data_IF_231626364728
#
_entry.id   IF_231626364728
#
_cell.length_a   1.000
_cell.length_b   1.000
_cell.length_c   1.000
_cell.angle_alpha   90.00
_cell.angle_beta   90.00
_cell.angle_gamma   90.00
#
_symmetry.space_group_name_H-M   'P 1'
#
loop_
_entity.id
_entity.type
_entity.pdbx_description
1 polymer ?
#
# COMPACT_ATOMS: atom_id res chain seq x y z
N UNK A 1 41.25 -22.40 -19.17
CA UNK A 1 40.54 -21.38 -18.92
C UNK A 1 40.21 -19.86 -19.85
N UNK A 2 40.02 -19.32 -19.85
CA UNK A 2 40.08 -17.84 -19.87
C UNK A 2 38.66 -17.58 -19.11
N UNK A 3 38.90 -16.73 -17.98
CA UNK A 3 38.12 -16.57 -16.62
C UNK A 3 37.41 -15.40 -17.19
N UNK A 4 35.61 -15.78 -17.18
CA UNK A 4 35.17 -14.37 -18.00
C UNK A 4 35.30 -13.33 -16.58
N UNK A 5 35.71 -12.29 -17.32
CA UNK A 5 35.65 -10.78 -16.10
C UNK A 5 33.97 -10.66 -16.28
N UNK A 6 33.54 -11.15 -15.49
CA UNK A 6 32.26 -10.28 -15.42
C UNK A 6 32.17 -9.10 -15.06
N UNK A 7 32.28 -8.31 -16.30
CA UNK A 7 32.50 -6.68 -15.80
C UNK A 7 30.48 -6.78 -15.68
N UNK A 8 30.27 -6.41 -14.61
CA UNK A 8 29.14 -6.21 -14.15
C UNK A 8 28.88 -4.90 -14.59
N UNK A 9 27.91 -4.51 -15.87
CA UNK A 9 27.53 -3.64 -15.66
C UNK A 9 26.71 -2.57 -14.92
N UNK A 10 27.67 -1.74 -14.35
CA UNK A 10 26.99 -0.87 -13.21
C UNK A 10 25.62 -0.14 -13.79
N UNK A 11 24.28 -0.07 -12.88
CA UNK A 11 23.30 0.25 -13.81
C UNK A 11 23.35 1.65 -13.31
N UNK A 12 22.63 2.58 -14.48
CA UNK A 12 22.68 3.87 -14.51
C UNK A 12 22.42 4.54 -15.27
N UNK A 13 21.86 5.78 -14.84
CA UNK A 13 21.10 6.49 -16.00
C UNK A 13 20.91 6.60 -17.94
N UNK A 14 20.31 6.39 -18.47
CA UNK A 14 20.69 5.88 -19.78
C UNK A 14 20.42 7.54 -20.99
N UNK A 15 20.20 8.28 -20.04
CA UNK A 15 20.18 9.70 -20.49
C UNK A 15 20.98 10.85 -19.34
N UNK A 16 21.29 11.89 -19.80
CA UNK A 16 21.87 13.13 -19.38
C UNK A 16 20.98 14.04 -18.44
N UNK A 17 21.31 14.24 -17.58
CA UNK A 17 20.79 14.81 -16.56
C UNK A 17 19.57 16.36 -17.41
N UNK A 18 20.02 16.77 -17.96
CA UNK A 18 19.24 17.49 -18.81
C UNK A 18 18.29 17.01 -19.78
N UNK A 19 18.38 15.75 -20.13
CA UNK A 19 16.99 15.03 -20.82
C UNK A 19 16.25 14.41 -19.61
N UNK A 20 16.52 14.42 -18.96
CA UNK A 20 16.29 14.11 -17.83
C UNK A 20 15.12 14.53 -16.63
N UNK A 21 15.24 15.78 -16.80
CA UNK A 21 14.50 16.93 -15.88
C UNK A 21 13.46 17.35 -17.46
N UNK A 22 13.97 17.22 -18.67
CA UNK A 22 12.84 17.69 -19.44
C UNK A 22 12.03 16.89 -19.29
N UNK A 23 12.02 15.25 -19.49
CA UNK A 23 11.08 13.94 -19.57
C UNK A 23 10.44 14.28 -18.15
N UNK A 24 10.93 14.05 -17.13
CA UNK A 24 9.80 14.44 -16.04
C UNK A 24 9.48 15.66 -15.12
N UNK A 25 8.56 15.90 -16.03
CA UNK A 25 8.10 17.10 -15.94
C UNK A 25 7.54 17.75 -14.92
N UNK A 26 6.41 16.29 -14.36
CA UNK A 26 5.88 16.74 -12.98
C UNK A 26 7.08 16.79 -11.73
N UNK A 27 6.86 17.97 -11.20
CA UNK A 27 8.02 18.31 -9.96
C UNK A 27 7.09 18.14 -8.52
N UNK A 28 7.43 17.21 -7.84
CA UNK A 28 7.03 17.17 -6.48
C UNK A 28 8.13 17.43 -5.51
N UNK A 29 7.95 18.53 -4.67
CA UNK A 29 8.49 18.88 -3.89
C UNK A 29 8.94 18.08 -2.58
N UNK A 30 9.64 16.95 -1.56
CA UNK A 30 9.99 17.09 -0.72
C UNK A 30 9.33 17.72 0.64
N UNK A 31 8.07 18.16 1.04
CA UNK A 31 7.67 19.04 2.09
C UNK A 31 8.00 18.75 3.59
N UNK A 32 7.97 17.35 3.63
CA UNK A 32 8.81 16.99 5.15
C UNK A 32 9.28 15.21 5.49
N UNK A 33 10.07 15.02 6.20
CA UNK A 33 10.83 13.65 6.34
C UNK A 33 11.27 13.83 7.80
N UNK A 34 11.07 12.39 8.00
CA UNK A 34 10.75 12.51 10.05
C UNK A 34 11.59 10.54 9.88
N UNK A 35 12.82 10.34 10.64
CA UNK A 35 13.57 9.77 10.95
C UNK A 35 12.38 8.67 12.18
N UNK A 36 11.63 7.63 11.82
CA UNK A 36 10.55 6.91 12.91
C UNK A 36 11.65 6.32 13.94
N UNK A 37 13.07 5.71 13.76
CA UNK A 37 13.95 5.34 14.49
C UNK A 37 14.99 6.13 14.45
N UNK A 38 16.17 6.44 15.84
CA UNK A 38 17.57 6.75 15.65
C UNK A 38 18.39 5.59 15.38
N UNK A 39 17.72 4.44 15.22
CA UNK A 39 18.33 2.86 15.22
C UNK A 39 18.46 2.73 13.38
N UNK A 40 18.91 1.82 12.96
CA UNK A 40 18.83 1.18 11.43
C UNK A 40 17.28 0.30 11.87
N UNK A 41 16.43 0.87 11.34
CA UNK A 41 15.04 -0.34 11.56
C UNK A 41 14.45 0.44 9.64
N UNK A 42 13.66 -0.85 9.61
CA UNK A 42 13.06 -0.75 8.29
C UNK A 42 11.38 -0.32 8.90
N UNK A 43 10.97 0.37 7.69
CA UNK A 43 9.08 -0.08 7.31
C UNK A 43 8.55 -0.72 6.99
N UNK A 44 8.35 -1.75 7.21
CA UNK A 44 7.57 -2.74 6.94
C UNK A 44 6.37 -2.24 5.91
N UNK A 45 5.51 -1.49 6.21
CA UNK A 45 4.43 -1.24 5.80
C UNK A 45 3.52 -0.15 6.66
N UNK A 46 2.73 0.95 5.72
CA UNK A 46 2.64 2.20 5.65
C UNK A 46 0.78 2.37 5.28
N UNK A 47 0.07 3.17 6.10
CA UNK A 47 -1.35 3.45 5.88
C UNK A 47 -1.52 4.59 6.29
N UNK A 48 -2.50 5.38 5.17
CA UNK A 48 -2.82 6.59 5.87
C UNK A 48 -4.13 6.50 5.71
N UNK A 49 -4.80 7.87 6.40
CA UNK A 49 -6.22 8.22 6.28
C UNK A 49 -6.68 9.14 5.83
N UNK A 50 -8.33 9.71 5.50
CA UNK A 50 -8.44 11.43 5.72
C UNK A 50 -8.05 12.36 6.11
N UNK A 51 -7.83 11.96 7.72
CA UNK A 51 -7.14 13.14 8.20
C UNK A 51 -5.44 13.08 8.26
N UNK A 52 -4.99 12.66 7.56
CA UNK A 52 -3.91 12.66 7.47
C UNK A 52 -2.99 11.89 8.59
N UNK A 53 -3.06 11.01 9.29
CA UNK A 53 -2.96 10.19 10.10
C UNK A 53 -1.96 9.02 9.68
N UNK A 54 -0.74 8.75 9.56
CA UNK A 54 0.26 7.90 9.03
C UNK A 54 0.19 6.66 9.77
N UNK A 55 0.06 5.46 10.03
CA UNK A 55 0.51 4.11 10.80
C UNK A 55 1.48 3.59 9.88
N UNK A 56 2.77 3.40 10.47
CA UNK A 56 4.27 2.71 9.99
C UNK A 56 4.39 1.71 11.05
N UNK A 57 4.75 0.55 10.65
CA UNK A 57 5.10 -0.69 10.98
C UNK A 57 6.65 -0.82 11.24
N UNK A 58 6.83 -0.96 11.97
CA UNK A 58 9.09 -1.02 12.56
C UNK A 58 9.24 -2.67 11.92
N UNK A 59 10.42 -2.99 11.94
CA UNK A 59 10.84 -4.02 12.08
C UNK A 59 10.67 -4.92 13.45
N UNK A 60 10.64 -4.04 14.52
CA UNK A 60 10.44 -4.65 15.51
C UNK A 60 9.06 -4.99 16.30
N UNK A 61 8.21 -4.84 15.53
CA UNK A 61 6.71 -5.18 15.48
C UNK A 61 5.88 -4.20 16.29
N UNK A 62 6.29 -2.92 16.13
CA UNK A 62 5.25 -1.78 16.82
C UNK A 62 4.95 -1.00 15.40
N UNK A 63 4.16 -0.31 15.81
CA UNK A 63 3.26 0.08 14.91
C UNK A 63 3.47 2.06 15.75
N UNK A 64 4.51 2.79 14.80
CA UNK A 64 4.09 4.32 15.24
C UNK A 64 2.90 4.87 14.41
N UNK A 65 2.47 5.68 15.29
CA UNK A 65 1.34 6.71 14.60
C UNK A 65 1.88 8.08 14.29
N UNK A 66 1.69 8.66 13.69
CA UNK A 66 1.78 9.82 12.74
C UNK A 66 0.83 10.92 12.21
N UNK A 67 0.58 12.50 12.66
CA UNK A 67 -0.06 13.41 12.39
C UNK A 67 0.61 14.18 11.48
N UNK A 68 0.13 14.35 10.09
CA UNK A 68 0.69 15.17 9.68
C UNK A 68 0.07 16.34 9.50
N UNK A 69 0.62 17.61 9.96
CA UNK A 69 0.33 18.56 9.94
C UNK A 69 0.84 20.05 8.96
N UNK A 70 0.21 20.38 8.29
CA UNK A 70 1.08 21.45 7.09
C UNK A 70 2.18 21.19 6.39
N UNK A 71 3.10 20.78 6.99
CA UNK A 71 4.29 21.19 6.84
C UNK A 71 5.67 19.91 7.62
N UNK A 72 5.18 19.52 8.92
CA UNK A 72 5.27 18.67 10.07
C UNK A 72 4.78 17.76 10.14
N UNK A 73 5.44 16.29 10.09
CA UNK A 73 4.81 15.08 11.24
C UNK A 73 5.35 14.87 12.50
N UNK A 74 4.00 14.79 13.38
CA UNK A 74 3.89 14.88 14.71
C UNK A 74 3.77 13.42 15.24
N UNK A 75 4.61 13.06 16.03
CA UNK A 75 3.77 11.83 16.72
C UNK A 75 3.04 11.62 17.63
N UNK A 76 1.90 10.44 17.50
CA UNK A 76 0.66 10.60 18.01
C UNK A 76 1.08 9.85 19.65
N UNK A 77 1.64 8.64 19.03
CA UNK A 77 1.53 7.55 19.73
C UNK A 77 2.61 6.31 19.12
N UNK A 78 3.07 5.64 19.95
CA UNK A 78 3.33 4.04 19.57
C UNK A 78 2.91 3.00 20.31
N UNK A 79 1.61 2.27 18.97
CA UNK A 79 1.27 0.75 19.57
C UNK A 79 2.01 -0.21 19.49
N UNK A 80 1.84 -1.36 20.48
CA UNK A 80 2.91 -2.40 20.85
C UNK A 80 1.69 -3.06 21.47
N UNK A 81 2.19 -4.76 20.96
CA UNK A 81 1.57 -6.06 21.54
C UNK A 81 1.13 -7.35 21.03
N UNK A 82 1.96 -7.20 18.96
CA UNK A 82 1.66 -8.70 18.67
C UNK A 82 3.03 -9.43 19.27
N UNK A 83 2.48 -10.05 19.19
CA UNK A 83 3.85 -11.99 19.80
C UNK A 83 4.74 -12.01 18.69
N UNK A 84 4.62 -12.22 17.44
CA UNK A 84 4.83 -12.25 16.23
C UNK A 84 5.35 -11.02 15.61
N UNK A 85 5.64 -11.58 14.61
CA UNK A 85 6.08 -10.06 13.44
C UNK A 85 4.86 -9.81 12.79
N UNK A 86 5.03 -8.07 12.92
CA UNK A 86 3.67 -7.40 12.17
C UNK A 86 3.65 -7.71 10.67
N UNK A 87 2.66 -7.64 9.98
CA UNK A 87 2.27 -8.35 8.58
C UNK A 87 1.93 -6.89 7.98
N UNK A 88 0.78 -6.46 8.66
CA UNK A 88 0.33 -5.60 7.68
C UNK A 88 -0.33 -4.64 8.55
N UNK A 89 -0.65 -3.32 8.61
CA UNK A 89 -1.37 -2.26 8.95
C UNK A 89 -2.13 -1.32 8.30
N UNK A 90 -3.52 -1.08 9.08
CA UNK A 90 -4.64 -0.43 7.86
C UNK A 90 -5.78 0.67 8.82
N UNK A 91 -5.37 1.82 8.36
CA UNK A 91 -6.61 2.67 9.28
C UNK A 91 -7.84 2.61 8.88
N UNK A 92 -8.43 2.30 9.69
CA UNK A 92 -10.17 2.62 9.26
C UNK A 92 -10.39 3.87 8.35
N UNK A 93 -11.32 3.31 7.03
CA UNK A 93 -11.59 5.12 6.22
C UNK A 93 -12.92 5.55 6.63
N UNK A 94 -13.42 5.18 7.85
CA UNK A 94 -14.57 5.59 8.68
C UNK A 94 -13.90 6.38 9.65
N UNK A 95 -13.13 5.64 10.73
CA UNK A 95 -12.91 5.79 12.41
C UNK A 95 -11.17 6.61 12.27
N UNK A 96 -11.50 7.97 12.34
CA UNK A 96 -9.87 8.82 12.22
C UNK A 96 -9.06 8.08 12.85
N UNK A 97 -10.11 7.56 14.32
CA UNK A 97 -8.80 7.14 15.41
C UNK A 97 -8.36 5.51 15.66
N UNK A 98 -9.32 4.90 14.56
CA UNK A 98 -9.05 3.22 14.48
C UNK A 98 -8.07 3.09 13.77
N UNK A 99 -7.40 2.25 14.11
CA UNK A 99 -6.26 1.14 13.27
C UNK A 99 -6.38 0.05 13.70
N UNK A 100 -6.40 -1.03 12.68
CA UNK A 100 -6.06 -2.34 12.53
C UNK A 100 -4.63 -3.05 12.11
N UNK A 101 -4.45 -3.98 12.56
CA UNK A 101 -3.13 -5.28 12.44
C UNK A 101 -3.47 -6.32 12.30
N UNK A 102 -2.73 -7.02 11.61
CA UNK A 102 -2.58 -7.97 11.53
C UNK A 102 -1.03 -8.57 12.05
N UNK A 103 -0.90 -10.01 12.11
CA UNK A 103 0.44 -10.27 12.26
C UNK A 103 0.64 -12.52 12.28
N UNK A 104 1.77 -12.56 12.39
CA UNK A 104 2.43 -13.66 12.17
C UNK A 104 2.00 -14.75 13.46
N UNK A 105 1.65 -13.91 14.29
CA UNK A 105 0.57 -14.63 15.73
C UNK A 105 -0.18 -14.85 15.38
N UNK A 106 -1.25 -14.72 14.41
CA UNK A 106 -2.52 -15.19 13.87
C UNK A 106 -4.17 -14.49 14.45
N UNK A 107 -3.49 -13.14 14.99
CA UNK A 107 -4.24 -12.24 15.97
C UNK A 107 -4.28 -11.08 14.82
N UNK A 108 -5.78 -10.56 14.67
CA UNK A 108 -5.78 -9.27 14.25
C UNK A 108 -6.45 -8.66 15.40
N UNK A 109 -5.65 -7.19 15.71
CA UNK A 109 -5.43 -5.90 16.42
C UNK A 109 -6.16 -5.11 16.26
N UNK A 110 -7.09 -4.05 16.75
CA UNK A 110 -8.14 -3.39 16.57
C UNK A 110 -7.26 -1.94 17.73
N UNK A 111 -6.98 -0.95 17.33
CA UNK A 111 -6.09 0.12 18.37
C UNK A 111 -6.93 1.39 18.12
N UNK A 112 -6.81 1.78 19.46
CA UNK A 112 -7.19 3.66 19.49
C UNK A 112 -6.82 4.52 19.75
N UNK A 113 -6.13 5.03 18.80
CA UNK A 113 -5.05 6.29 19.22
C UNK A 113 -5.01 7.23 20.46
N UNK A 114 -6.29 7.10 20.68
CA UNK A 114 -6.53 8.22 22.01
C UNK A 114 -6.27 7.45 23.33
N UNK A 115 -6.64 5.99 23.22
CA UNK A 115 -5.98 5.08 24.64
C UNK A 115 -4.60 4.71 24.90
N UNK A 116 -3.72 5.58 24.57
CA UNK A 116 -2.12 5.64 24.77
C UNK A 116 -1.46 4.49 24.91
N UNK A 117 -1.90 3.73 23.41
CA UNK A 117 -1.34 2.80 22.92
C UNK A 117 -1.83 1.04 23.24
N UNK A 118 -2.49 0.86 24.11
CA UNK A 118 -3.29 0.15 23.98
C UNK A 118 -3.80 -0.47 23.40
N UNK A 119 -3.96 -2.25 22.68
CA UNK A 119 -4.67 -3.00 22.36
C UNK A 119 -6.06 -2.68 22.51
N UNK A 120 -7.47 -2.30 22.05
CA UNK A 120 -8.55 -2.24 22.40
C UNK A 120 -9.59 -3.47 22.04
N UNK A 121 -8.97 -4.29 21.56
CA UNK A 121 -9.62 -5.25 20.66
C UNK A 121 -8.75 -6.37 19.95
N UNK A 122 -8.78 -7.62 20.36
CA UNK A 122 -8.42 -9.12 19.55
C UNK A 122 -9.40 -9.56 19.03
N UNK A 123 -9.58 -9.97 17.30
CA UNK A 123 -9.66 -11.22 16.71
C UNK A 123 -8.81 -12.03 16.83
N UNK A 124 -9.56 -13.24 17.16
CA UNK A 124 -8.60 -14.39 17.15
C UNK A 124 -10.00 -15.56 16.88
N UNK A 125 -9.75 -16.69 16.46
CA UNK A 125 -10.39 -18.06 15.95
C UNK A 125 -9.72 -18.60 17.14
N UNK A 126 -10.54 -18.95 17.81
CA UNK A 126 -10.47 -19.55 19.33
C UNK A 126 -10.69 -20.83 19.50
N UNK A 127 -11.28 -21.57 18.31
CA UNK A 127 -12.06 -22.70 17.94
C UNK A 127 -10.72 -23.66 17.16
N UNK A 128 -10.09 -22.72 16.64
CA UNK A 128 -8.77 -23.45 15.81
C UNK A 128 -7.59 -23.77 16.86
N UNK A 129 -7.34 -25.31 16.53
CA UNK A 129 -6.02 -25.67 17.29
C UNK A 129 -4.81 -25.68 16.81
N UNK A 130 -4.58 -25.17 15.44
CA UNK A 130 -3.74 -24.68 14.90
C UNK A 130 -3.39 -23.34 14.66
N UNK A 131 -2.30 -22.64 14.78
CA UNK A 131 -2.03 -21.25 14.71
C UNK A 131 -1.35 -21.23 13.54
N UNK A 132 -2.56 -20.48 12.67
CA UNK A 132 -2.28 -19.78 11.53
C UNK A 132 -1.82 -18.52 11.08
N UNK A 133 -0.60 -17.82 10.52
CA UNK A 133 -0.15 -16.60 10.78
C UNK A 133 -1.00 -16.12 9.42
N UNK A 134 -1.34 -14.70 9.83
CA UNK A 134 -1.68 -13.89 9.03
C UNK A 134 -0.56 -13.08 8.02
N UNK A 135 -0.41 -12.79 7.32
CA UNK A 135 0.40 -12.46 5.70
C UNK A 135 -0.29 -10.95 5.21
N UNK A 136 -1.64 -10.49 5.38
CA UNK A 136 -2.09 -9.38 5.14
C UNK A 136 -3.41 -9.68 5.58
N UNK A 137 -3.98 -8.15 5.37
CA UNK A 137 -5.28 -8.20 5.96
C UNK A 137 -5.70 -6.64 5.20
N UNK A 138 -7.25 -6.45 5.15
CA UNK A 138 -7.66 -5.07 4.57
C UNK A 138 -8.98 -4.89 5.72
N UNK A 139 -9.19 -3.48 5.79
CA UNK A 139 -10.80 -3.11 6.21
C UNK A 139 -11.73 -2.74 4.79
N UNK A 140 -13.20 -3.37 4.79
CA UNK A 140 -13.89 -3.01 3.66
C UNK A 140 -14.16 -1.33 3.82
N UNK A 141 -14.48 -0.85 2.68
CA UNK A 141 -14.91 0.63 2.34
C UNK A 141 -15.71 1.23 3.89
N UNK A 142 -16.78 0.31 4.76
CA UNK A 142 -17.50 0.90 5.49
C UNK A 142 -17.04 0.89 7.01
N UNK A 143 -15.51 0.28 7.24
CA UNK A 143 -15.01 -0.24 8.62
C UNK A 143 -15.86 -1.43 9.29
N UNK A 144 -16.63 -1.90 8.30
CA UNK A 144 -17.21 -3.01 9.52
C UNK A 144 -17.00 -4.39 9.04
N UNK A 145 -16.34 -4.78 8.19
CA UNK A 145 -15.70 -6.01 7.75
C UNK A 145 -14.58 -6.19 7.69
N UNK A 146 -13.61 -6.81 8.13
CA UNK A 146 -11.87 -7.05 7.83
C UNK A 146 -12.01 -8.74 7.23
N UNK A 147 -11.25 -8.45 6.78
CA UNK A 147 -10.89 -9.93 6.16
C UNK A 147 -9.42 -10.09 6.60
N UNK A 148 -8.29 -11.31 6.46
CA UNK A 148 -7.34 -11.93 6.72
C UNK A 148 -6.84 -12.89 5.61
N UNK A 149 -5.68 -12.30 4.99
CA UNK A 149 -5.08 -13.89 4.42
C UNK A 149 -4.04 -14.24 5.37
N UNK A 150 -4.13 -16.23 5.29
CA UNK A 150 -2.80 -16.86 5.95
C UNK A 150 -2.00 -17.09 5.24
N UNK A 151 -0.68 -17.45 5.82
CA UNK A 151 0.16 -18.56 5.00
C UNK A 151 -0.27 -20.10 4.90
N UNK A 152 0.06 -20.78 3.71
CA UNK A 152 -0.02 -22.08 3.91
C UNK A 152 0.31 -22.82 5.16
N UNK A 153 -0.88 -23.24 6.00
CA UNK A 153 -0.33 -24.34 6.84
C UNK A 153 -0.78 -25.53 6.61
N UNK A 154 -0.06 -26.70 6.59
CA UNK A 154 -0.57 -28.26 5.54
C UNK A 154 -0.79 -27.90 4.75
N UNK A 155 -2.11 -27.88 4.05
CA UNK A 155 -2.51 -28.45 2.52
C UNK A 155 -3.28 -27.18 2.49
N UNK A 156 -3.30 -25.90 3.33
CA UNK A 156 -4.71 -25.06 3.32
C UNK A 156 -4.19 -23.70 3.51
N UNK A 157 -4.38 -22.77 2.55
CA UNK A 157 -4.08 -20.92 2.96
C UNK A 157 -6.10 -20.31 3.01
N UNK A 158 -6.19 -19.73 4.35
CA UNK A 158 -7.10 -19.36 4.42
C UNK A 158 -7.73 -17.89 4.45
N UNK A 159 -8.78 -17.49 3.58
CA UNK A 159 -9.44 -15.99 4.05
C UNK A 159 -10.13 -15.69 4.90
N UNK A 160 -10.32 -15.61 5.95
CA UNK A 160 -11.12 -15.36 7.22
C UNK A 160 -11.69 -14.16 7.65
N UNK A 161 -13.01 -13.94 7.60
CA UNK A 161 -13.64 -12.65 7.93
C UNK A 161 -13.99 -12.06 9.26
N UNK A 162 -13.94 -10.84 9.70
CA UNK A 162 -14.65 -10.74 11.03
C UNK A 162 -15.66 -9.82 10.83
N UNK A 163 -16.53 -9.02 11.97
CA UNK A 163 -17.08 -7.75 11.96
C UNK A 163 -16.26 -7.24 12.84
N UNK A 164 -16.21 -6.27 12.85
CA UNK A 164 -15.47 -5.21 13.83
C UNK A 164 -15.97 -5.77 14.81
N UNK A 165 -17.21 -5.46 15.43
CA UNK A 165 -17.93 -5.63 16.70
C UNK A 165 -17.79 -6.82 17.40
N UNK A 166 -17.60 -8.14 16.85
CA UNK A 166 -17.48 -9.45 17.23
C UNK A 166 -16.02 -9.96 17.04
N UNK A 167 -15.66 -10.86 18.28
CA UNK A 167 -14.19 -11.18 18.52
C UNK A 167 -13.90 -12.39 17.82
N UNK A 168 -15.21 -12.99 17.49
CA UNK A 168 -15.29 -14.08 16.80
C UNK A 168 -15.54 -14.45 15.19
N UNK A 169 -14.62 -15.06 14.15
CA UNK A 169 -14.68 -15.01 13.13
C UNK A 169 -15.99 -15.00 12.89
N UNK A 170 -16.67 -14.33 11.51
CA UNK A 170 -17.71 -14.87 10.50
C UNK A 170 -18.09 -15.99 9.91
N UNK A 171 -16.34 -16.13 9.44
CA UNK A 171 -16.26 -17.30 8.41
C UNK A 171 -14.80 -17.17 7.91
N UNK A 172 -14.92 -17.89 6.46
CA UNK A 172 -13.35 -17.82 5.67
C UNK A 172 -14.00 -18.37 4.34
N UNK A 173 -13.05 -18.11 3.48
CA UNK A 173 -12.80 -19.41 2.46
C UNK A 173 -11.44 -19.99 2.40
N UNK A 174 -11.58 -21.04 2.11
CA UNK A 174 -10.71 -22.02 2.38
C UNK A 174 -10.34 -23.05 1.22
N UNK A 175 -10.71 -22.62 0.22
CA UNK A 175 -10.45 -23.01 -1.23
C UNK A 175 -9.91 -22.35 -2.31
N UNK A 176 -9.86 -20.90 -2.20
CA UNK A 176 -9.75 -19.87 -2.64
C UNK A 176 -8.43 -19.99 -3.44
N UNK A 177 -7.32 -20.08 -2.75
CA UNK A 177 -5.66 -19.83 -2.97
C UNK A 177 -4.91 -21.52 -2.60
N UNK A 178 -4.04 -22.09 -3.14
CA UNK A 178 -3.45 -23.20 -2.71
C UNK A 178 -2.13 -22.77 -2.25
N UNK A 179 -1.90 -21.53 -2.11
CA UNK A 179 -0.18 -21.49 -1.21
C UNK A 179 -0.98 -20.11 -0.52
N UNK A 180 0.30 -19.41 -0.04
CA UNK A 180 0.43 -18.02 0.95
C UNK A 180 -0.22 -17.16 0.52
N UNK A 181 -1.46 -16.52 0.90
CA UNK A 181 -2.20 -14.78 0.93
C UNK A 181 -1.74 -14.06 0.80
N UNK A 182 -0.60 -13.29 0.04
CA UNK A 182 0.06 -12.02 0.00
C UNK A 182 -0.06 -10.95 0.07
N UNK A 183 -1.86 -10.98 -0.26
CA UNK A 183 -2.68 -9.68 -0.82
C UNK A 183 -4.27 -9.83 -0.57
N UNK A 184 -4.77 -8.89 0.21
CA UNK A 184 -6.30 -8.61 0.68
C UNK A 184 -6.32 -7.47 0.06
N UNK A 185 -7.09 -7.01 -0.37
CA UNK A 185 -7.60 -5.47 -0.61
C UNK A 185 -9.28 -5.27 -0.75
N UNK A 186 -9.94 -4.88 -0.36
CA UNK A 186 -11.48 -4.32 -0.48
C UNK A 186 -11.23 -2.79 -1.30
N UNK A 187 -12.46 -3.00 -2.15
CA UNK A 187 -12.52 -2.23 -2.82
C UNK A 187 -12.81 -0.51 -2.18
N UNK A 188 -11.94 0.60 -2.98
CA UNK A 188 -12.03 1.56 -2.03
C UNK A 188 -13.83 2.60 -1.88
N UNK A 189 -14.69 2.16 -2.53
CA UNK A 189 -15.74 2.66 -2.82
C UNK A 189 -17.22 1.34 -2.30
N UNK A 190 -16.79 0.64 -3.12
CA UNK A 190 -17.57 -0.56 -3.15
C UNK A 190 -16.77 -1.50 -1.74
N UNK A 191 -18.45 -1.95 -1.00
CA UNK A 191 -18.10 -2.51 0.00
C UNK A 191 -17.89 -4.32 0.04
N UNK A 192 -18.94 -4.54 -1.23
CA UNK A 192 -19.28 -5.93 -1.79
C UNK A 192 -18.08 -6.54 -2.31
N UNK A 193 -17.15 -5.47 -2.82
CA UNK A 193 -15.72 -6.18 -4.01
C UNK A 193 -14.84 -6.43 -2.60
N UNK A 194 -14.18 -7.91 -3.39
CA UNK A 194 -12.70 -7.64 -2.42
C UNK A 194 -11.70 -8.46 -3.79
N UNK A 195 -10.54 -8.23 -3.34
CA UNK A 195 -9.12 -9.01 -4.36
C UNK A 195 -8.43 -9.40 -3.45
N UNK A 196 -7.67 -10.69 -3.72
CA UNK A 196 -7.49 -11.14 -3.09
C UNK A 196 -5.94 -11.53 -4.22
N UNK A 197 -4.77 -12.03 -3.50
CA UNK A 197 -3.61 -12.26 -4.76
C UNK A 197 -2.96 -13.72 -4.02
N UNK A 198 -2.09 -14.30 -4.27
CA UNK A 198 -1.50 -15.57 -3.06
C UNK A 198 -0.03 -15.87 -4.56
N UNK A 199 0.84 -16.67 -3.65
CA UNK A 199 1.39 -17.33 -4.60
C UNK A 199 1.51 -17.99 -5.60
N UNK A 200 0.51 -18.03 -5.45
CA UNK A 200 -0.15 -19.41 -6.55
C UNK A 200 -0.35 -19.28 -7.69
N UNK A 201 0.72 -17.78 -7.80
CA UNK A 201 -0.19 -16.77 -9.33
C UNK A 201 -1.31 -16.39 -9.66
N UNK A 202 -2.39 -16.59 -8.73
CA UNK A 202 -3.65 -16.32 -9.11
C UNK A 202 -4.28 -15.21 -8.51
N UNK A 203 -5.57 -14.41 -8.97
CA UNK A 203 -5.72 -12.97 -7.95
C UNK A 203 -7.05 -13.14 -8.50
N UNK A 204 -7.98 -13.38 -7.02
CA UNK A 204 -9.28 -13.44 -7.40
C UNK A 204 -10.02 -12.50 -6.59
N UNK A 205 -10.83 -12.37 -7.66
CA UNK A 205 -12.10 -11.05 -7.32
C UNK A 205 -13.82 -11.88 -7.07
N UNK A 206 -13.98 -11.24 -5.79
CA UNK A 206 -15.22 -11.83 -5.64
C UNK A 206 -15.96 -10.81 -4.63
N UNK A 207 -17.49 -11.36 -5.07
CA UNK A 207 -18.43 -10.47 -4.04
C UNK A 207 -18.89 -11.23 -2.82
N UNK A 208 -18.13 -10.24 -1.42
CA UNK A 208 -18.59 -10.73 -0.35
C UNK A 208 -19.97 -11.27 -0.10
N UNK A 209 -20.94 -10.32 -0.43
CA UNK A 209 -22.04 -10.13 -0.30
C UNK A 209 -23.09 -11.78 -0.61
N UNK A 210 -22.43 -12.37 -1.48
CA UNK A 210 -23.05 -14.08 -1.19
C UNK A 210 -22.73 -14.58 0.11
N UNK A 211 -23.20 -16.13 -0.17
CA UNK A 211 -23.04 -16.74 1.31
C UNK A 211 -22.11 -18.00 1.44
N UNK A 212 -21.64 -18.21 -0.45
CA UNK A 212 -21.17 -18.91 0.06
C UNK A 212 -19.79 -19.04 -0.91
N UNK A 213 -18.42 -19.33 -0.91
CA UNK A 213 -17.08 -19.03 -1.73
C UNK A 213 -17.60 -19.04 -2.73
N UNK A 214 -18.18 -20.15 -3.57
CA UNK A 214 -18.04 -20.47 -5.05
C UNK A 214 -18.68 -19.42 -5.42
N UNK A 215 -20.32 -18.96 -4.48
CA UNK A 215 -21.40 -17.58 -5.25
C UNK A 215 -20.49 -16.47 -5.29
N UNK A 216 -19.55 -16.78 -4.61
CA UNK A 216 -18.48 -15.09 -4.00
C UNK A 216 -17.81 -15.38 -5.23
N UNK A 217 -17.01 -16.12 -5.53
CA UNK A 217 -15.67 -16.07 -6.79
C UNK A 217 -16.58 -15.45 -7.47
N UNK A 218 -16.01 -14.33 -8.68
CA UNK A 218 -16.37 -13.59 -9.53
C UNK A 218 -15.50 -13.91 -10.37
N UNK A 219 -14.21 -13.72 -10.21
CA UNK A 219 -12.93 -13.96 -11.46
C UNK A 219 -11.61 -14.60 -10.62
N UNK A 220 -11.10 -15.27 -11.25
CA UNK A 220 -9.75 -15.98 -10.85
C UNK A 220 -9.36 -15.27 -12.11
N UNK A 221 -8.07 -14.70 -12.04
CA UNK A 221 -6.66 -14.17 -12.58
C UNK A 221 -5.80 -14.51 -12.78
N UNK A 222 -5.71 -15.26 -13.84
CA UNK A 222 -3.85 -15.79 -14.07
C UNK A 222 -3.15 -15.09 -14.23
N UNK A 223 -2.26 -14.67 -13.14
CA UNK A 223 -1.17 -13.60 -12.93
C UNK A 223 0.41 -14.38 -13.85
N UNK A 224 0.13 -15.61 -13.86
CA UNK A 224 1.27 -16.63 -14.34
C UNK A 224 2.52 -16.36 -13.39
N UNK A 225 2.50 -15.79 -12.48
CA UNK A 225 3.22 -15.69 -11.39
C UNK A 225 3.11 -15.13 -9.76
N UNK A 226 3.79 -15.57 -8.75
CA UNK A 226 3.50 -14.93 -7.64
C UNK A 226 3.31 -13.89 -7.27
N UNK A 227 1.76 -13.25 -6.77
CA UNK A 227 1.84 -12.02 -6.77
C UNK A 227 2.41 -11.16 -5.73
N UNK A 228 2.87 -9.82 -5.33
CA UNK A 228 3.15 -9.28 -4.31
C UNK A 228 2.75 -8.31 -4.22
N UNK A 229 2.08 -7.18 -5.00
CA UNK A 229 0.96 -6.38 -4.66
C UNK A 229 -0.06 -5.78 -5.30
N UNK A 230 -1.19 -5.87 -4.87
CA UNK A 230 -2.37 -5.22 -5.56
C UNK A 230 -2.85 -4.24 -5.07
N UNK A 231 -3.78 -3.17 -6.11
CA UNK A 231 -3.57 -1.69 -5.76
C UNK A 231 -5.04 -1.56 -6.86
N UNK A 232 -6.18 -1.13 -6.32
CA UNK A 232 -7.29 -0.49 -7.20
C UNK A 232 -7.10 0.96 -7.57
N UNK A 233 -7.02 0.91 -9.01
CA UNK A 233 -6.56 2.19 -9.17
C UNK A 233 -8.36 2.93 -9.25
N UNK A 234 -9.28 2.19 -10.36
CA UNK A 234 -10.96 2.71 -10.16
C UNK A 234 -11.48 2.00 -9.89
N UNK A 235 -13.35 2.14 -10.22
CA UNK A 235 -14.24 1.05 -10.19
C UNK A 235 -13.79 -0.49 -10.54
N UNK A 236 -12.89 -0.60 -11.67
CA UNK A 236 -13.19 -1.29 -12.14
C UNK A 236 -11.95 -2.08 -12.49
N UNK A 237 -10.35 -1.85 -12.51
CA UNK A 237 -9.26 -2.06 -12.79
C UNK A 237 -8.61 -2.11 -11.19
N UNK A 238 -7.99 -3.47 -11.14
CA UNK A 238 -6.85 -3.27 -10.49
C UNK A 238 -5.56 -3.95 -10.90
N UNK A 239 -4.19 -2.96 -10.30
CA UNK A 239 -3.25 -3.36 -10.68
C UNK A 239 -2.28 -4.23 -9.84
N UNK A 240 -1.51 -5.01 -10.52
CA UNK A 240 -0.83 -6.49 -10.17
C UNK A 240 0.19 -6.40 -9.73
N UNK A 241 1.11 -6.28 -8.97
CA UNK A 241 2.55 -5.89 -9.23
C UNK A 241 3.03 -8.13 -9.09
N UNK A 242 3.74 -8.51 -9.80
CA UNK A 242 4.36 -9.60 -9.77
C UNK A 242 5.68 -9.91 -8.69
N UNK A 243 6.31 -10.87 -8.02
CA UNK A 243 7.04 -11.19 -7.33
C UNK A 243 8.13 -10.66 -8.17
N UNK A 244 8.22 -11.06 -9.74
CA UNK A 244 9.27 -10.72 -10.80
C UNK A 244 9.51 -9.20 -11.35
N UNK A 245 8.37 -8.31 -10.46
CA UNK A 245 8.77 -7.35 -11.06
C UNK A 245 7.89 -6.76 -11.90
N UNK A 246 7.08 -7.46 -12.44
CA UNK A 246 6.46 -7.00 -13.98
C UNK A 246 4.75 -6.56 -13.19
N UNK A 247 4.22 -5.81 -14.30
CA UNK A 247 2.87 -5.00 -13.64
C UNK A 247 1.98 -5.72 -14.84
N UNK A 248 0.81 -6.06 -14.37
CA UNK A 248 0.06 -6.47 -15.22
C UNK A 248 -1.60 -5.29 -14.41
N UNK A 249 -2.41 -4.92 -15.68
CA UNK A 249 -3.82 -4.18 -15.36
C UNK A 249 -4.62 -5.14 -15.34
N UNK A 250 -5.60 -5.25 -14.94
CA UNK A 250 -6.45 -6.01 -14.89
C UNK A 250 -8.47 -5.26 -15.24
N UNK A 251 -9.22 -5.73 -15.63
CA UNK A 251 -10.29 -5.19 -15.73
C UNK A 251 -11.39 -6.34 -14.87
N UNK A 252 -12.24 -6.25 -13.78
CA UNK A 252 -12.72 -7.01 -12.99
C UNK A 252 -14.08 -6.99 -13.57
N UNK A 253 -14.54 -6.16 -13.89
CA UNK A 253 -16.14 -6.40 -14.45
C UNK A 253 -16.11 -7.68 -15.56
N UNK A 254 -15.21 -7.94 -16.67
CA UNK A 254 -14.61 -8.97 -17.35
C UNK A 254 -13.76 -10.00 -17.33
N UNK A 255 -12.74 -9.75 -16.37
CA UNK A 255 -11.80 -10.44 -15.57
C UNK A 255 -10.40 -10.42 -17.23
N UNK A 256 -10.39 -9.25 -17.99
CA UNK A 256 -9.74 -9.55 -18.95
C UNK A 256 -8.03 -8.96 -18.79
N UNK A 257 -6.93 -9.60 -19.04
CA UNK A 257 -6.06 -8.46 -18.52
C UNK A 257 -5.79 -7.63 -19.41
N UNK A 258 -6.21 -6.17 -19.56
CA UNK A 258 -5.83 -4.77 -20.14
C UNK A 258 -4.31 -4.39 -20.43
N UNK A 259 -3.08 -4.75 -19.89
CA UNK A 259 -2.08 -4.59 -19.89
C UNK A 259 -0.93 -5.40 -19.39
N UNK A 260 0.22 -5.45 -19.66
CA UNK A 260 1.43 -6.14 -18.92
C UNK A 260 2.69 -5.71 -19.68
N UNK A 261 3.29 -5.38 -18.56
CA UNK A 261 4.81 -4.49 -18.56
C UNK A 261 5.77 -5.34 -17.74
N UNK A 262 6.98 -5.99 -18.56
CA UNK A 262 7.61 -6.44 -18.16
C UNK A 262 8.66 -5.87 -17.25
N UNK A 263 9.44 -6.11 -16.22
CA UNK A 263 10.55 -5.44 -15.81
C UNK A 263 11.66 -4.84 -16.38
N UNK A 264 11.79 -5.08 -17.45
CA UNK A 264 12.93 -4.45 -18.50
C UNK A 264 12.17 -3.21 -19.01
N UNK A 265 10.80 -3.47 -19.57
CA UNK A 265 10.10 -2.04 -19.88
C UNK A 265 9.91 -1.12 -18.62
N UNK A 266 9.45 -1.44 -17.68
CA UNK A 266 9.52 -0.42 -16.41
C UNK A 266 10.70 0.06 -16.29
N UNK A 267 12.04 -0.63 -15.89
CA UNK A 267 13.24 -0.27 -16.20
C UNK A 267 13.68 0.97 -17.18
N UNK A 268 12.97 0.71 -18.24
CA UNK A 268 13.48 1.39 -19.32
C UNK A 268 12.82 2.40 -19.54
N UNK A 269 11.25 2.70 -18.84
CA UNK A 269 10.74 4.10 -18.43
C UNK A 269 10.97 4.59 -17.77
N UNK A 270 11.65 4.16 -16.42
CA UNK A 270 11.95 4.92 -15.38
C UNK A 270 13.68 5.78 -15.82
N UNK A 271 14.22 5.14 -17.33
CA UNK A 271 15.60 5.77 -18.04
C UNK A 271 16.81 5.37 -17.32
N UNK A 272 16.72 3.93 -16.56
CA UNK A 272 17.55 2.55 -16.40
C UNK A 272 18.15 2.17 -17.41
N UNK A 273 19.34 2.00 -17.09
CA UNK A 273 20.32 0.98 -17.87
C UNK A 273 19.88 -0.37 -18.05
N UNK A 274 19.62 -1.07 -16.44
CA UNK A 274 19.26 -2.30 -16.03
C UNK A 274 18.56 -3.03 -15.71
N UNK A 275 17.63 -3.69 -15.80
CA UNK A 275 16.09 -4.53 -15.51
C UNK A 275 16.47 -4.83 -14.23
N UNK A 276 17.71 -5.67 -14.01
CA UNK A 276 17.30 -6.57 -13.00
C UNK A 276 17.95 -5.90 -11.47
N UNK A 277 18.27 -4.64 -12.06
CA UNK A 277 18.35 -3.45 -10.45
C UNK A 277 17.00 -2.97 -10.39
N UNK A 278 16.23 -2.64 -10.97
CA UNK A 278 14.84 -2.15 -10.80
C UNK A 278 13.85 -2.39 -10.39
N UNK A 279 12.79 -2.01 -9.12
CA UNK A 279 11.70 -2.46 -8.20
C UNK A 279 10.53 -1.80 -8.28
N UNK A 280 9.55 -2.12 -8.29
CA UNK A 280 8.19 -1.73 -8.40
C UNK A 280 7.94 -1.11 -7.03
N UNK A 281 7.39 -0.25 -6.41
CA UNK A 281 6.70 0.03 -5.07
C UNK A 281 5.12 -0.13 -4.70
N UNK A 282 4.62 0.49 -5.82
CA UNK A 282 3.26 0.36 -6.17
C UNK A 282 2.35 1.24 -7.02
N UNK A 283 1.07 0.96 -7.56
CA UNK A 283 0.40 1.91 -8.40
C UNK A 283 -0.71 2.74 -7.36
N UNK A 284 -1.02 3.76 -7.59
CA UNK A 284 -2.05 4.58 -7.38
C UNK A 284 -2.74 5.27 -8.37
N UNK A 285 -4.35 6.07 -8.60
CA UNK A 285 -4.43 6.40 -9.18
C UNK A 285 -4.30 8.56 -9.07
N UNK A 286 -3.95 9.29 -9.20
CA UNK A 286 -3.60 10.24 -9.55
C UNK A 286 -4.84 11.32 -9.53
N UNK A 287 -4.90 12.33 -9.22
CA UNK A 287 -5.92 13.62 -9.44
C UNK A 287 -6.58 13.50 -10.31
N UNK A 288 -5.98 13.14 -11.64
CA UNK A 288 -6.37 13.04 -13.04
C UNK A 288 -6.95 12.02 -13.45
N UNK A 289 -7.29 10.97 -12.53
CA UNK A 289 -7.41 9.67 -12.78
C UNK A 289 -6.89 8.93 -13.28
N UNK A 290 -5.26 9.61 -13.41
CA UNK A 290 -4.37 8.73 -14.46
C UNK A 290 -3.20 7.28 -13.49
N UNK A 291 -3.50 6.51 -14.01
CA UNK A 291 -2.54 5.17 -13.29
C UNK A 291 -1.13 5.60 -12.95
N UNK A 292 -0.40 5.72 -12.16
CA UNK A 292 0.70 6.21 -11.88
C UNK A 292 1.34 4.97 -11.11
N UNK A 293 2.08 4.46 -11.44
CA UNK A 293 3.55 3.19 -11.22
C UNK A 293 4.55 4.06 -10.69
N UNK A 294 5.09 3.78 -9.24
CA UNK A 294 5.98 4.24 -8.58
C UNK A 294 7.38 3.33 -8.61
N UNK A 295 8.09 3.28 -9.32
CA UNK A 295 9.62 2.54 -9.49
C UNK A 295 10.73 3.19 -8.78
N UNK A 296 11.91 2.18 -8.67
CA UNK A 296 12.71 2.53 -7.83
C UNK A 296 14.05 1.72 -8.99
N UNK A 297 15.25 1.99 -8.26
CA UNK A 297 16.29 1.49 -8.67
C UNK A 297 17.69 1.46 -7.75
N UNK A 298 18.40 0.18 -7.62
CA UNK A 298 19.32 0.10 -6.44
C UNK A 298 20.44 0.51 -7.64
N UNK A 299 20.46 0.34 -8.67
CA UNK A 299 21.38 0.79 -9.30
C UNK A 299 21.96 2.38 -8.50
N UNK A 300 23.69 2.75 -9.08
CA UNK A 300 23.72 3.75 -8.61
C UNK A 300 24.36 4.37 -6.90
N UNK A 301 23.35 4.97 -6.31
CA UNK A 301 23.72 5.21 -5.34
C UNK A 301 22.32 5.02 -4.38
N UNK A 302 21.67 3.69 -4.99
CA UNK A 302 20.73 2.63 -4.61
C UNK A 302 19.49 3.33 -4.28
N UNK A 303 19.43 4.73 -3.89
CA UNK A 303 18.36 5.78 -3.99
C UNK A 303 16.89 6.34 -5.13
N UNK A 304 17.37 5.62 -6.06
CA UNK A 304 17.06 6.19 -7.51
C UNK A 304 15.27 5.60 -7.23
N UNK A 305 14.04 6.91 -7.07
CA UNK A 305 12.89 6.59 -7.08
C UNK A 305 12.25 7.85 -7.94
N UNK A 306 11.32 7.42 -9.07
CA UNK A 306 10.50 7.48 -10.73
C UNK A 306 9.28 7.36 -10.29
N UNK A 307 8.45 8.31 -10.74
CA UNK A 307 7.22 7.84 -11.19
C UNK A 307 6.63 7.84 -12.64
N UNK A 308 5.55 7.01 -12.80
CA UNK A 308 5.38 6.84 -14.38
C UNK A 308 4.10 7.06 -14.80
N UNK A 309 3.35 7.02 -15.67
CA UNK A 309 1.72 7.16 -16.01
C UNK A 309 1.50 6.01 -17.00
N UNK A 310 0.32 5.55 -16.82
CA UNK A 310 0.22 4.47 -17.74
C UNK A 310 -1.25 5.15 -19.18
N UNK A 311 -0.30 5.61 -20.35
CA UNK A 311 -1.54 6.01 -21.42
C UNK A 311 -1.67 5.23 -22.66
N UNK A 312 -2.46 5.00 -22.82
CA UNK A 312 -2.34 3.54 -23.97
C UNK A 312 -2.45 2.42 -23.29
N UNK A 313 -1.13 2.46 -24.53
CA UNK A 313 0.00 0.77 -23.97
C UNK A 313 1.14 0.94 -23.76
N UNK A 314 1.74 2.43 -23.24
CA UNK A 314 3.41 2.48 -23.19
C UNK A 314 2.96 3.47 -21.75
N UNK A 315 4.21 3.52 -21.42
CA UNK A 315 5.02 4.04 -20.15
C UNK A 315 5.37 5.01 -20.37
N UNK A 316 4.84 6.24 -19.62
CA UNK A 316 5.94 7.50 -19.77
C UNK A 316 5.68 7.93 -18.39
N UNK A 317 7.10 8.84 -19.00
CA UNK A 317 7.81 8.88 -17.30
C UNK A 317 7.30 10.44 -17.10
N UNK A 318 6.98 10.68 -15.19
CA UNK A 318 6.29 11.45 -14.69
C UNK A 318 6.87 12.07 -13.79
N UNK A 319 7.36 11.75 -12.44
CA UNK A 319 8.27 12.45 -12.00
C UNK A 319 9.21 12.11 -11.31
N UNK A 320 10.09 12.26 -11.24
CA UNK A 320 11.58 12.30 -10.59
C UNK A 320 11.92 12.91 -9.36
N UNK A 321 12.51 11.95 -8.13
CA UNK A 321 12.20 12.25 -6.78
C UNK A 321 13.62 12.38 -6.42
N UNK A 322 14.11 13.42 -6.94
CA UNK A 322 15.29 13.35 -6.66
C UNK A 322 16.46 13.79 -5.07
N UNK A 323 15.59 14.10 -3.99
CA UNK A 323 16.09 14.29 -2.38
C UNK A 323 15.56 12.83 -1.91
N UNK A 324 15.05 11.80 -2.86
CA UNK A 324 14.93 10.77 -1.77
C UNK A 324 16.31 9.82 -1.35
N UNK A 325 16.39 9.50 -0.51
CA UNK A 325 17.84 8.91 0.21
C UNK A 325 17.46 7.41 1.17
N UNK A 326 16.22 6.30 0.32
CA UNK A 326 15.77 5.32 0.82
C UNK A 326 15.68 4.62 -0.10
N UNK A 327 15.50 3.33 -0.33
CA UNK A 327 14.88 2.09 -1.05
C UNK A 327 13.33 1.90 -0.34
N UNK A 328 12.28 2.41 -1.46
CA UNK A 328 11.28 2.67 -0.96
C UNK A 328 10.23 1.22 -1.16
N UNK A 329 10.02 0.98 -0.34
CA UNK A 329 8.78 -0.70 0.31
C UNK A 329 7.47 0.04 0.01
N UNK A 330 7.25 0.76 0.66
CA UNK A 330 5.60 1.34 0.85
C UNK A 330 5.29 2.96 0.60
N UNK A 331 3.91 2.59 -0.20
CA UNK A 331 3.94 4.46 -0.36
C UNK A 331 2.13 4.64 -0.39
N UNK A 332 1.36 5.63 0.14
CA UNK A 332 0.53 6.06 0.47
C UNK A 332 0.24 7.76 -0.23
N UNK A 333 -1.00 7.61 -1.28
CA UNK A 333 -0.89 8.78 -2.51
C UNK A 333 -2.66 9.38 -1.61
N UNK A 334 -2.93 10.54 -1.12
CA UNK A 334 -3.84 11.28 -0.77
C UNK A 334 -4.45 11.99 -2.25
N UNK A 335 -5.14 11.58 -3.11
CA UNK A 335 -5.61 12.10 -4.04
C UNK A 335 -6.86 13.04 -3.90
N UNK A 336 -6.92 13.83 -2.55
CA UNK A 336 -7.62 14.87 -2.48
C UNK A 336 -6.77 15.89 -2.66
N UNK A 337 -5.69 15.94 -1.73
CA UNK A 337 -4.53 16.86 -1.33
C UNK A 337 -3.19 16.79 -2.66
N UNK A 338 -3.28 15.63 -3.73
CA UNK A 338 -1.80 15.46 -4.29
C UNK A 338 -0.80 15.01 -3.47
N UNK A 339 -1.19 14.36 -2.61
CA UNK A 339 0.05 14.21 -1.13
C UNK A 339 0.16 12.74 -1.59
N UNK A 340 1.88 12.44 -2.05
CA UNK A 340 2.49 10.92 -1.82
C UNK A 340 3.04 10.98 -0.34
N UNK A 341 3.05 9.77 0.18
CA UNK A 341 3.65 9.93 1.16
C UNK A 341 4.74 8.27 0.94
N UNK A 342 6.19 8.33 1.67
CA UNK A 342 7.06 6.72 0.88
C UNK A 342 7.63 6.82 1.91
N UNK A 343 7.91 5.10 2.40
CA UNK A 343 8.57 4.75 3.43
C UNK A 343 9.22 3.73 3.03
N UNK A 344 10.25 3.37 3.96
CA UNK A 344 11.65 2.34 2.85
C UNK A 344 12.45 1.86 4.25
N UNK A 345 13.38 1.87 3.84
CA UNK A 345 14.33 0.71 4.58
C UNK A 345 15.16 1.62 5.56
N UNK A 346 15.90 2.64 4.80
CA UNK A 346 16.58 3.49 5.55
C UNK A 346 15.25 4.06 6.97
N UNK A 347 14.13 3.57 7.35
CA UNK A 347 13.20 3.92 8.34
C UNK A 347 12.71 5.54 8.75
N UNK A 348 12.60 6.27 7.01
CA UNK A 348 12.22 7.35 6.60
C UNK A 348 11.07 7.36 6.51
N UNK A 349 9.90 8.29 6.87
CA UNK A 349 9.05 8.69 6.45
C UNK A 349 9.04 10.39 5.60
N UNK A 350 9.31 9.95 3.98
CA UNK A 350 9.32 11.46 3.36
C UNK A 350 7.95 11.66 2.67
N UNK A 351 7.19 12.73 2.95
CA UNK A 351 5.78 13.26 2.52
C UNK A 351 6.51 14.29 0.86
N UNK A 352 5.41 14.11 -0.08
CA UNK A 352 5.80 14.57 -1.03
C UNK A 352 4.97 15.93 -1.39
N UNK A 353 4.69 16.86 -2.11
CA UNK A 353 3.94 17.23 -2.44
C UNK A 353 3.89 17.78 -4.05
N UNK A 354 3.26 18.18 -4.79
CA UNK A 354 3.12 18.95 -6.20
C UNK A 354 3.46 20.75 -6.18
N UNK A 355 4.29 21.07 -6.51
CA UNK A 355 4.75 22.51 -6.28
C UNK A 355 3.75 23.79 -6.36
N UNK A 356 2.64 22.95 -6.36
CA UNK A 356 1.33 24.46 -6.77
C UNK A 356 0.94 24.89 -5.12
N UNK A 357 0.78 23.63 -4.43
CA UNK A 357 0.82 24.34 -2.94
C UNK A 357 2.00 24.52 -2.13
N UNK A 358 3.20 25.09 -2.48
CA UNK A 358 4.64 25.23 -1.75
C UNK A 358 4.57 26.79 -1.76
N UNK A 359 4.10 27.40 -3.07
CA UNK A 359 4.53 28.93 -3.44
C UNK A 359 2.96 29.60 -2.98
N UNK A 360 2.00 29.36 -2.42
CA UNK A 360 1.18 30.36 -1.73
C UNK A 360 0.25 29.74 -0.78
N UNK A 361 0.76 30.63 0.53
CA UNK A 361 0.00 30.46 1.70
C UNK A 361 -1.36 30.59 1.44
N UNK A 362 -2.19 29.88 0.81
CA UNK A 362 -3.50 29.86 0.40
C UNK A 362 -4.12 28.25 0.11
N UNK A 363 -3.86 27.41 1.10
CA UNK A 363 -4.78 26.56 1.43
C UNK A 363 -5.98 26.97 1.33
N UNK A 364 -6.54 26.27 0.09
CA UNK A 364 -8.09 26.40 -0.89
C UNK A 364 -8.83 27.08 0.64
N UNK A 365 -9.55 28.09 0.22
CA UNK A 365 -10.99 28.85 1.09
C UNK A 365 -11.70 27.58 1.52
N UNK A 366 -11.85 26.71 0.81
CA UNK A 366 -12.99 25.33 0.69
C UNK A 366 -12.12 24.73 2.16
N UNK A 367 -11.06 24.53 2.31
CA UNK A 367 -10.54 23.61 3.82
C UNK A 367 -11.53 24.61 5.13
N UNK A 368 -10.91 26.19 5.34
CA UNK A 368 -11.18 26.93 6.16
C UNK A 368 -12.74 27.07 6.25
N UNK A 369 -13.72 27.07 5.10
CA UNK A 369 -15.02 26.71 5.00
C UNK A 369 -15.64 25.77 5.45
N UNK A 370 -15.05 24.50 5.31
CA UNK A 370 -15.21 23.19 6.29
C UNK A 370 -15.02 23.15 7.59
N UNK A 371 -13.58 23.67 7.92
CA UNK A 371 -13.77 23.20 9.21
C UNK A 371 -14.47 24.77 10.16
N UNK A 372 -14.79 25.86 9.65
CA UNK A 372 -15.63 26.78 10.12
C UNK A 372 -16.93 26.28 10.19
N UNK A 373 -17.50 25.64 8.95
CA UNK A 373 -18.55 24.61 9.43
C UNK A 373 -18.93 23.78 10.65
N UNK A 374 -18.13 22.88 10.93
CA UNK A 374 -18.01 21.94 11.91
C UNK A 374 -18.37 22.29 12.87
N UNK A 375 -17.41 23.52 13.35
CA UNK A 375 -17.40 24.29 14.48
C UNK A 375 -18.53 24.92 15.30
N UNK A 376 -19.86 25.50 14.21
CA UNK A 376 -21.16 26.25 14.58
C UNK A 376 -21.60 24.59 14.67
N UNK A 377 -22.14 23.63 14.51
CA UNK A 377 -22.87 22.66 15.09
C UNK A 377 -22.44 21.93 16.25
N UNK A 378 -22.12 22.62 17.15
CA UNK A 378 -22.09 22.49 18.67
C UNK A 378 -23.17 22.59 19.24
N UNK A 379 -24.22 21.97 19.34
CA UNK A 379 -25.28 22.32 19.92
C UNK A 379 -24.79 22.36 21.91
N UNK A 380 -25.06 23.13 22.11
CA UNK A 380 -25.52 23.55 23.71
C UNK A 380 -26.31 22.75 24.44
N UNK A 381 -26.51 22.13 25.41
CA UNK A 381 -27.79 21.33 26.20
C UNK A 381 -27.93 22.63 26.88
N UNK A 382 -29.09 22.46 27.08
CA UNK A 382 -30.15 23.17 27.91
C UNK A 382 -30.50 21.68 28.93
#
# INVERSE_FOLDING_TARGET
MSDIIDTEEIDRDTVDVEVLEQQFKNKYKLLTETAVSLTKSYINKLHGNKSLKLAVSQSDNSIEVYQLNNSSLTKVCRLSGHAKGLTEVVCDPKEEHQIYSSGLDGVLKLWDTRTSGSCVQEYKDEEEELLRPYECMDVSHNGRVMCAGSQLVEDDAYLVFWDQRVTKPLGGYWNSHTDDITQVKFHQTRMDILATGSLDGLVNIFNVMEQTEDDALMYSLNVENSTEKLSWLDEKHVACITQSNDLQLWNTDNGDMVKSFTRDKVARSIKRSKGDDCYLVDMYSSIDDSAVLLAGSYGGDGHVLRSVTIEEKKLYPSTNFSHNKQTVRCCWYDKDRDLLVTTGESGLISVWTSGECAENGTISKKLSSSMKQLQVKRHKPY
#
